data_IF_726358667479
#
_entry.id   IF_726358667479
#
_cell.length_a   1.000
_cell.length_b   1.000
_cell.length_c   1.000
_cell.angle_alpha   90.00
_cell.angle_beta   90.00
_cell.angle_gamma   90.00
#
_symmetry.space_group_name_H-M   'P 1'
#
loop_
_entity.id
_entity.type
_entity.pdbx_description
1 polymer ?
#
# COMPACT_ATOMS: atom_id res chain seq x y z
N UNK A 1 14.54 -11.26 -10.74
CA UNK A 1 13.30 -11.16 -9.99
C UNK A 1 13.07 -9.43 -9.50
N UNK A 2 11.49 -9.64 -9.38
CA UNK A 2 11.00 -8.43 -9.17
C UNK A 2 11.39 -8.15 -7.95
N UNK A 3 11.22 -7.06 -7.84
CA UNK A 3 11.71 -5.62 -6.40
C UNK A 3 10.34 -5.64 -5.45
N UNK A 4 10.82 -6.32 -4.24
CA UNK A 4 9.67 -6.26 -3.19
C UNK A 4 9.72 -5.09 -2.56
N UNK A 5 9.26 -4.01 -2.48
CA UNK A 5 9.04 -2.48 -2.03
C UNK A 5 7.90 -2.76 -0.63
N UNK A 6 8.15 -2.07 0.23
CA UNK A 6 7.45 -1.37 1.43
C UNK A 6 7.38 -0.11 1.47
N UNK A 7 6.10 0.89 1.37
CA UNK A 7 6.32 2.09 1.91
C UNK A 7 6.18 2.09 3.75
N UNK A 8 6.95 2.79 3.82
CA UNK A 8 7.16 3.54 5.60
C UNK A 8 6.85 4.74 5.41
N UNK A 9 5.65 5.19 5.96
CA UNK A 9 5.32 6.38 6.48
C UNK A 9 6.56 7.30 7.11
N UNK A 10 6.85 8.38 6.87
CA UNK A 10 7.77 9.26 8.04
C UNK A 10 7.33 9.67 9.35
N UNK A 11 5.35 9.99 8.86
CA UNK A 11 4.36 10.17 10.33
C UNK A 11 4.93 9.40 11.37
N UNK A 12 5.30 7.98 10.83
CA UNK A 12 6.01 6.68 11.96
C UNK A 12 6.36 7.65 13.07
N UNK A 13 7.47 8.56 13.05
CA UNK A 13 8.23 9.55 14.12
C UNK A 13 7.02 10.26 14.71
N UNK A 14 5.93 10.48 14.71
CA UNK A 14 5.30 11.69 15.07
C UNK A 14 3.88 10.34 15.78
N UNK A 15 3.99 8.89 15.56
CA UNK A 15 3.36 8.18 16.74
C UNK A 15 3.35 7.92 17.61
N UNK A 16 2.78 8.68 18.42
CA UNK A 16 2.74 7.96 20.00
C UNK A 16 3.33 7.00 20.88
N UNK A 17 2.70 5.89 20.09
CA UNK A 17 3.03 4.74 20.73
C UNK A 17 4.40 4.10 19.71
N UNK A 18 4.90 4.75 19.22
CA UNK A 18 6.05 4.48 18.51
C UNK A 18 7.23 5.34 19.23
N UNK A 19 7.28 6.48 18.95
CA UNK A 19 7.91 7.39 19.61
C UNK A 19 8.29 7.00 21.26
N UNK A 20 7.09 6.40 22.13
CA UNK A 20 7.42 6.34 23.18
C UNK A 20 7.27 4.46 23.63
N UNK A 21 7.89 3.91 22.77
CA UNK A 21 8.78 2.91 22.52
C UNK A 21 9.89 3.01 22.74
N UNK A 22 10.27 1.63 23.58
CA UNK A 22 12.20 1.33 23.61
C UNK A 22 12.47 1.38 22.51
N UNK A 23 13.76 2.17 22.44
CA UNK A 23 14.59 1.86 21.00
C UNK A 23 14.80 0.02 20.47
N UNK A 24 14.64 -0.42 21.14
CA UNK A 24 14.91 -2.08 21.11
C UNK A 24 13.57 -2.19 20.24
N UNK A 25 12.42 -2.25 20.41
CA UNK A 25 10.93 -1.97 20.35
C UNK A 25 10.57 -1.58 18.74
N UNK A 26 10.82 0.07 18.91
CA UNK A 26 11.33 0.40 17.57
C UNK A 26 12.14 -0.16 16.64
N UNK A 27 13.28 -0.65 17.13
CA UNK A 27 13.95 -1.10 15.81
C UNK A 27 13.30 -2.42 15.59
N UNK A 28 12.69 -3.62 16.47
CA UNK A 28 12.26 -4.67 15.86
C UNK A 28 10.57 -4.37 15.08
N UNK A 29 10.30 -3.29 15.30
CA UNK A 29 9.14 -2.45 14.21
C UNK A 29 9.86 -2.56 13.45
N UNK A 30 10.65 -1.90 13.01
CA UNK A 30 11.22 -1.54 11.81
C UNK A 30 11.44 -2.59 11.12
N UNK A 31 12.19 -3.62 11.11
CA UNK A 31 12.85 -5.06 10.86
C UNK A 31 11.43 -5.43 10.35
N UNK A 32 10.58 -5.89 11.41
CA UNK A 32 9.38 -6.66 10.91
C UNK A 32 8.42 -5.85 10.35
N UNK A 33 8.20 -4.91 9.55
CA UNK A 33 7.67 -3.96 8.26
C UNK A 33 8.27 -4.21 7.39
N UNK A 34 9.85 -3.96 7.19
CA UNK A 34 10.75 -4.29 6.15
C UNK A 34 11.39 -5.75 5.87
N UNK A 35 11.28 -6.61 6.92
CA UNK A 35 11.04 -7.92 6.70
C UNK A 35 11.30 -8.93 4.83
N UNK A 36 12.22 -9.59 4.70
CA UNK A 36 11.84 -9.98 3.56
C UNK A 36 10.51 -11.48 3.10
N UNK A 37 10.03 -11.76 4.51
CA UNK A 37 9.70 -12.80 4.03
C UNK A 37 8.14 -12.15 4.58
N UNK A 38 7.77 -10.47 5.01
CA UNK A 38 6.57 -9.81 5.41
C UNK A 38 5.79 -9.90 3.62
N UNK A 39 4.21 -10.55 4.27
CA UNK A 39 3.83 -10.73 2.78
C UNK A 39 2.96 -9.04 2.39
N UNK A 40 2.51 -9.18 1.16
CA UNK A 40 2.11 -7.69 1.15
C UNK A 40 0.52 -7.44 1.26
N UNK A 41 -0.02 -8.51 2.61
CA UNK A 41 -1.13 -8.91 3.54
C UNK A 41 -0.57 -7.96 4.53
N UNK A 42 0.05 -7.92 4.94
CA UNK A 42 1.06 -7.25 6.43
C UNK A 42 0.87 -8.55 7.46
N UNK A 43 1.21 -9.94 7.06
CA UNK A 43 1.46 -11.13 8.19
C UNK A 43 3.08 -11.48 7.82
N UNK A 44 2.86 -12.37 8.06
CA UNK A 44 4.18 -13.66 7.90
C UNK A 44 4.22 -15.00 8.82
N UNK A 45 4.85 -16.45 8.46
CA UNK A 45 5.10 -17.24 9.22
C UNK A 45 6.29 -16.74 9.84
N UNK A 46 6.61 -16.96 11.18
CA UNK A 46 7.66 -16.64 11.98
C UNK A 46 7.77 -17.65 13.46
N UNK A 47 8.74 -17.25 13.99
CA UNK A 47 9.05 -17.35 15.57
C UNK A 47 9.67 -16.44 15.88
N UNK A 48 9.48 -15.50 16.92
CA UNK A 48 10.20 -14.98 17.93
C UNK A 48 11.32 -15.18 17.98
N UNK A 49 12.06 -16.56 18.60
CA UNK A 49 13.33 -17.14 18.30
C UNK A 49 14.03 -16.76 17.23
N UNK A 50 13.59 -17.62 15.94
CA UNK A 50 13.95 -17.01 14.68
C UNK A 50 14.02 -15.56 14.26
N UNK A 51 13.25 -14.52 14.91
CA UNK A 51 13.56 -13.21 14.71
C UNK A 51 15.03 -12.66 15.67
N UNK A 52 14.75 -13.38 16.45
CA UNK A 52 16.11 -13.19 17.64
C UNK A 52 17.03 -13.36 17.01
N UNK A 53 17.18 -14.24 16.48
CA UNK A 53 18.41 -15.13 15.91
C UNK A 53 18.95 -14.46 14.51
N UNK A 54 18.00 -14.34 13.20
CA UNK A 54 18.15 -13.25 12.28
C UNK A 54 18.96 -11.98 12.90
N UNK A 55 18.78 -11.64 13.76
CA UNK A 55 19.15 -10.13 14.07
C UNK A 55 20.00 -10.39 15.49
N UNK A 56 20.91 -11.60 15.86
CA UNK A 56 21.76 -11.65 16.15
C UNK A 56 21.54 -10.85 17.66
N UNK A 57 20.61 -11.00 18.30
CA UNK A 57 20.17 -9.70 19.48
C UNK A 57 21.13 -9.56 20.27
N UNK A 58 21.21 -10.82 20.89
CA UNK A 58 22.42 -11.18 21.92
C UNK A 58 24.05 -10.40 21.65
N UNK A 59 24.63 -10.53 20.43
CA UNK A 59 25.92 -10.16 20.24
C UNK A 59 25.61 -8.66 20.15
N UNK A 60 24.77 -8.17 19.83
CA UNK A 60 24.44 -7.10 18.94
C UNK A 60 24.19 -5.56 20.45
N UNK A 61 24.04 -6.41 21.76
CA UNK A 61 24.25 -5.25 22.66
C UNK A 61 23.15 -4.68 23.08
N UNK A 62 21.92 -4.90 22.32
CA UNK A 62 20.41 -3.96 22.51
C UNK A 62 19.97 -3.84 23.91
N UNK A 63 19.63 -2.69 24.02
CA UNK A 63 19.61 -1.61 25.32
C UNK A 63 18.51 -3.12 26.86
N UNK A 64 17.97 -3.58 25.58
CA UNK A 64 16.53 -4.15 26.18
C UNK A 64 16.65 -5.76 25.89
N UNK A 65 16.35 -6.52 26.40
CA UNK A 65 15.93 -8.21 26.22
C UNK A 65 15.23 -8.54 24.74
N UNK A 66 15.48 -9.35 24.19
CA UNK A 66 15.21 -9.28 23.20
C UNK A 66 13.17 -9.75 23.31
N UNK A 67 13.25 -10.57 24.52
CA UNK A 67 11.47 -10.82 25.01
C UNK A 67 10.72 -9.69 25.27
N UNK A 68 11.12 -8.96 26.11
CA UNK A 68 10.66 -7.85 26.38
C UNK A 68 10.37 -6.58 25.49
N UNK A 69 11.60 -6.67 24.63
CA UNK A 69 10.82 -5.76 23.44
C UNK A 69 9.79 -6.19 22.75
N UNK A 70 9.86 -7.85 22.44
CA UNK A 70 8.51 -8.14 21.66
C UNK A 70 7.60 -8.18 22.00
N UNK A 71 7.28 -8.12 23.63
CA UNK A 71 6.36 -8.09 24.63
C UNK A 71 5.87 -7.10 24.46
N UNK A 72 6.37 -5.71 24.70
CA UNK A 72 6.29 -4.44 24.38
C UNK A 72 5.37 -4.23 23.13
N UNK A 73 5.71 -4.46 21.76
CA UNK A 73 5.28 -4.72 20.55
C UNK A 73 3.78 -5.20 20.80
N UNK A 74 3.69 -6.28 21.45
CA UNK A 74 2.28 -6.74 21.50
C UNK A 74 1.51 -5.69 22.29
N UNK A 75 1.82 -5.88 23.32
CA UNK A 75 1.54 -4.58 24.48
C UNK A 75 0.68 -3.33 23.63
N UNK A 76 1.78 -2.41 22.37
CA UNK A 76 1.44 -1.41 22.00
C UNK A 76 0.86 -1.35 20.31
N UNK A 77 0.38 -3.18 20.29
CA UNK A 77 -0.36 -3.49 18.91
C UNK A 77 0.25 -2.80 17.51
N UNK A 78 1.97 -3.13 17.72
CA UNK A 78 2.58 -3.18 16.99
C UNK A 78 1.97 -4.30 15.98
N UNK A 79 1.95 -5.53 16.34
CA UNK A 79 1.96 -6.46 15.94
C UNK A 79 0.97 -7.55 17.00
N UNK A 80 0.31 -8.41 15.92
CA UNK A 80 -0.06 -9.55 16.67
C UNK A 80 0.47 -10.85 16.34
N UNK A 81 0.49 -11.84 17.43
CA UNK A 81 1.22 -13.11 17.40
C UNK A 81 0.59 -14.52 17.97
N UNK A 82 0.53 -15.58 17.26
CA UNK A 82 0.04 -16.69 17.32
C UNK A 82 0.94 -17.79 17.54
N UNK A 83 1.32 -18.19 19.14
CA UNK A 83 2.19 -18.80 19.33
C UNK A 83 2.21 -20.41 18.59
N UNK A 84 1.17 -20.98 18.55
CA UNK A 84 1.15 -22.36 18.04
C UNK A 84 0.63 -22.38 16.07
N UNK A 85 0.23 -21.56 16.15
CA UNK A 85 0.23 -20.95 14.99
C UNK A 85 1.82 -20.78 13.65
N UNK A 86 2.53 -19.98 14.99
CA UNK A 86 3.66 -19.23 14.06
C UNK A 86 3.06 -18.06 13.50
N UNK A 87 2.19 -17.18 13.61
CA UNK A 87 1.40 -16.36 13.04
C UNK A 87 1.86 -15.37 13.22
N UNK A 88 2.56 -13.92 12.91
CA UNK A 88 3.05 -12.81 12.83
C UNK A 88 1.71 -11.93 11.76
N UNK A 89 1.03 -10.93 12.88
CA UNK A 89 0.29 -9.74 11.53
C UNK A 89 0.64 -8.24 12.39
N UNK A 90 0.67 -7.37 11.38
CA UNK A 90 0.84 -6.43 11.76
C UNK A 90 -0.37 -5.38 11.04
N UNK A 91 -1.56 -5.10 12.17
CA UNK A 91 -2.27 -4.22 12.29
C UNK A 91 -2.77 -3.81 11.17
N UNK A 92 -1.79 -2.50 11.47
CA UNK A 92 -1.64 -1.33 10.47
C UNK A 92 -1.26 -1.42 8.88
N UNK A 93 -0.70 -2.25 8.65
CA UNK A 93 0.10 -2.71 7.78
C UNK A 93 -0.59 -2.21 6.38
N UNK A 94 -1.57 -2.74 6.20
CA UNK A 94 -2.35 -2.72 4.71
C UNK A 94 -2.81 -0.92 4.38
N UNK A 95 -3.47 -0.65 5.85
CA UNK A 95 -3.48 1.20 5.62
C UNK A 95 -2.31 2.01 5.17
N UNK A 96 -1.08 1.84 5.37
CA UNK A 96 -0.10 2.30 4.92
C UNK A 96 0.05 1.68 3.10
N UNK A 97 0.08 0.49 3.33
CA UNK A 97 0.60 -0.18 1.81
C UNK A 97 -0.85 -1.02 1.23
N UNK A 98 -1.60 0.00 0.84
CA UNK A 98 -2.50 -0.38 0.23
C UNK A 98 -2.73 -0.75 -0.91
N UNK A 99 -3.48 -1.70 -1.96
CA UNK A 99 -3.37 -2.02 -3.29
C UNK A 99 -3.26 -0.98 -3.93
N UNK A 100 -2.28 -0.75 -4.78
CA UNK A 100 -2.44 0.43 -5.96
C UNK A 100 -3.49 0.10 -7.29
N UNK A 101 -4.22 -0.98 -7.42
CA UNK A 101 -5.53 -1.71 -8.19
C UNK A 101 -6.24 -2.94 -7.84
N UNK A 102 -6.71 -3.39 -8.40
CA UNK A 102 -7.55 -4.32 -8.01
C UNK A 102 -7.26 -5.64 -8.55
N UNK A 103 -6.21 -5.51 -9.43
CA UNK A 103 -5.03 -6.63 -9.82
C UNK A 103 -4.35 -7.21 -8.70
N UNK A 104 -3.69 -5.98 -7.83
CA UNK A 104 -2.99 -6.21 -7.58
C UNK A 104 -3.30 -6.71 -5.90
N UNK A 105 -4.67 -6.69 -5.12
CA UNK A 105 -5.40 -6.78 -4.55
C UNK A 105 -5.80 -8.52 -5.15
N UNK A 106 -5.78 -8.74 -6.10
CA UNK A 106 -6.32 -10.36 -6.45
C UNK A 106 -4.98 -11.22 -6.53
N UNK A 107 -3.74 -10.92 -6.25
CA UNK A 107 -2.53 -11.10 -6.76
C UNK A 107 -2.01 -11.88 -4.92
N UNK A 108 -2.76 -11.21 -4.10
CA UNK A 108 -2.45 -11.17 -2.65
C UNK A 108 -2.90 -12.62 -2.32
N UNK A 109 -4.05 -13.05 -3.17
CA UNK A 109 -3.84 -13.81 -2.99
C UNK A 109 -3.19 -16.03 -2.47
N UNK A 110 -2.60 -15.53 -3.37
CA UNK A 110 -0.75 -16.40 -3.58
C UNK A 110 -0.57 -16.77 -1.78
N UNK A 111 0.18 -15.14 -1.77
CA UNK A 111 0.52 -14.99 -0.11
C UNK A 111 0.04 -15.69 1.03
N UNK A 112 -1.53 -15.04 0.85
CA UNK A 112 -2.88 -15.19 1.50
C UNK A 112 -2.65 -17.22 1.69
N UNK A 113 -2.60 -18.02 0.50
CA UNK A 113 -2.58 -19.43 1.04
C UNK A 113 -1.35 -19.89 1.77
N UNK A 114 -0.15 -18.98 2.04
CA UNK A 114 1.00 -19.40 2.60
C UNK A 114 1.28 -19.33 3.72
N UNK A 115 -0.54 -18.39 4.54
CA UNK A 115 -0.14 -17.88 6.08
C UNK A 115 -0.92 -19.21 6.39
N UNK A 116 -0.06 -19.30 7.70
CA UNK A 116 -1.03 -20.16 8.73
C UNK A 116 -2.28 -20.17 9.02
N UNK A 117 -3.13 -21.14 9.14
CA UNK A 117 -4.62 -20.90 9.80
C UNK A 117 -4.82 -20.80 10.88
N UNK A 118 -5.14 -19.94 11.88
CA UNK A 118 -5.12 -19.31 12.75
C UNK A 118 -6.39 -17.90 13.41
N UNK A 119 -7.09 -18.01 14.41
CA UNK A 119 -7.93 -16.77 14.60
C UNK A 119 -7.09 -15.51 14.13
N UNK A 120 -6.47 -15.02 13.67
CA UNK A 120 -5.48 -14.26 13.63
C UNK A 120 -5.65 -13.96 11.95
N UNK A 121 -5.66 -14.83 11.31
CA UNK A 121 -5.74 -14.83 10.02
C UNK A 121 -6.87 -14.63 9.80
N UNK A 122 -8.23 -15.34 10.46
CA UNK A 122 -9.63 -14.93 9.97
C UNK A 122 -9.97 -13.38 10.59
N UNK A 123 -9.12 -12.73 11.86
CA UNK A 123 -8.77 -11.05 11.69
C UNK A 123 -8.32 -10.53 10.37
N UNK A 124 -7.30 -11.00 10.28
CA UNK A 124 -6.49 -10.31 8.78
C UNK A 124 -7.37 -10.25 7.74
N UNK A 125 -8.75 -11.37 7.67
CA UNK A 125 -9.45 -11.87 6.43
C UNK A 125 -10.25 -10.54 6.68
N UNK A 126 -11.25 -10.01 7.94
CA UNK A 126 -12.27 -9.18 7.82
C UNK A 126 -11.17 -7.79 7.83
N UNK A 127 -10.13 -7.23 8.22
CA UNK A 127 -9.64 -5.95 7.60
C UNK A 127 -9.01 -5.68 6.61
N UNK A 128 -8.86 -7.43 5.72
CA UNK A 128 -8.67 -6.75 4.31
C UNK A 128 -10.03 -6.67 3.41
N UNK A 129 -11.19 -7.15 3.72
CA UNK A 129 -12.33 -7.38 3.42
C UNK A 129 -12.72 -5.75 3.94
N UNK A 130 -12.73 -5.03 5.05
CA UNK A 130 -13.32 -3.87 5.26
C UNK A 130 -12.04 -2.22 4.02
N UNK A 131 -10.70 -3.07 4.02
CA UNK A 131 -10.40 -2.33 3.52
C UNK A 131 -10.27 -2.41 1.63
N UNK A 132 -11.17 -3.60 1.27
CA UNK A 132 -11.33 -3.65 -0.20
C UNK A 132 -12.65 -2.90 0.04
N UNK A 133 -13.50 -2.67 0.35
CA UNK A 133 -15.11 -2.51 0.68
C UNK A 133 -14.64 -1.08 0.59
N UNK A 134 -13.75 -0.10 1.59
CA UNK A 134 -13.48 1.05 1.28
C UNK A 134 -12.58 1.44 0.18
N UNK A 135 -12.21 0.88 -0.71
CA UNK A 135 -11.49 1.14 -1.68
C UNK A 135 -12.07 1.35 -2.84
N UNK A 136 -13.55 0.56 -3.10
CA UNK A 136 -14.58 0.33 -3.84
C UNK A 136 -14.82 -0.67 -4.46
N UNK A 137 -16.04 -0.82 -5.42
CA UNK A 137 -16.42 -1.92 -6.25
C UNK A 137 -15.25 -2.37 -6.80
N UNK A 138 -14.65 -1.85 -7.47
CA UNK A 138 -13.37 -2.96 -8.31
C UNK A 138 -12.58 -3.57 -7.63
N UNK A 139 -12.05 -3.32 -6.17
CA UNK A 139 -11.37 -3.53 -5.25
C UNK A 139 -12.26 -4.85 -4.49
N UNK A 140 -13.39 -4.76 -3.79
CA UNK A 140 -14.06 -5.80 -3.59
C UNK A 140 -14.41 -6.73 -4.55
N UNK A 141 -14.86 -6.71 -5.82
CA UNK A 141 -14.96 -7.68 -7.13
C UNK A 141 -13.64 -8.50 -6.78
N UNK A 142 -12.62 -8.08 -6.89
CA UNK A 142 -11.14 -8.85 -6.45
C UNK A 142 -10.82 -9.28 -5.42
N UNK A 143 -11.33 -8.71 -4.15
CA UNK A 143 -11.34 -9.60 -3.02
C UNK A 143 -12.12 -11.21 -3.11
N UNK A 144 -13.48 -10.42 -3.12
CA UNK A 144 -13.95 -11.41 -3.51
C UNK A 144 -14.03 -13.16 -4.34
N UNK A 145 -13.76 -12.67 -5.35
CA UNK A 145 -13.14 -13.70 -6.12
C UNK A 145 -12.35 -14.43 -5.67
N UNK A 146 -11.03 -13.86 -4.89
CA UNK A 146 -9.71 -14.23 -4.75
C UNK A 146 -9.15 -14.82 -3.18
N UNK A 147 -10.00 -14.47 -2.21
CA UNK A 147 -9.83 -14.82 -0.76
C UNK A 147 -10.90 -15.53 -0.67
N UNK A 148 -10.57 -17.21 -0.40
CA UNK A 148 -11.67 -17.89 0.19
C UNK A 148 -12.14 -17.35 1.12
N UNK A 149 -13.65 -17.58 1.92
CA UNK A 149 -14.11 -17.27 2.87
C UNK A 149 -13.72 -17.74 4.26
N UNK A 150 -13.40 -17.37 5.31
CA UNK A 150 -12.65 -17.86 6.57
C UNK A 150 -12.90 -19.55 6.71
N UNK A 151 -11.96 -20.18 7.05
CA UNK A 151 -11.83 -21.23 7.51
C UNK A 151 -12.34 -21.79 8.64
N UNK A 152 -13.78 -22.23 9.24
CA UNK A 152 -14.50 -22.06 10.62
C UNK A 152 -15.63 -22.04 10.60
N UNK A 153 -16.29 -22.60 9.90
CA UNK A 153 -17.70 -23.56 9.83
C UNK A 153 -17.65 -25.01 9.22
N UNK A 154 -17.47 -26.02 10.08
CA UNK A 154 -17.95 -27.12 9.66
C UNK A 154 -19.71 -27.45 9.56
N UNK A 155 -20.07 -27.49 8.63
CA UNK A 155 -21.12 -27.43 7.92
C UNK A 155 -21.32 -27.81 6.73
N UNK A 156 -22.14 -29.05 6.35
CA UNK A 156 -22.54 -29.76 5.59
C UNK A 156 -21.84 -29.91 4.14
N UNK A 157 -21.96 -30.79 3.25
CA UNK A 157 -21.58 -31.19 1.94
C UNK A 157 -22.96 -31.15 1.58
N UNK A 158 -23.04 -30.54 0.14
CA UNK A 158 -24.18 -30.94 -0.92
C UNK A 158 -23.57 -30.26 -2.19
N UNK A 159 -23.02 -31.13 -3.07
CA UNK A 159 -22.71 -30.96 -4.12
C UNK A 159 -24.60 -31.04 -5.17
N UNK A 160 -24.52 -29.61 -5.87
CA UNK A 160 -25.58 -29.96 -6.92
C UNK A 160 -25.23 -28.72 -7.97
N UNK A 161 -25.11 -29.40 -9.48
CA UNK A 161 -24.91 -28.48 -10.64
C UNK A 161 -26.63 -27.97 -10.75
N UNK A 162 -26.61 -27.30 -11.61
CA UNK A 162 -27.42 -26.84 -12.03
C UNK A 162 -27.65 -25.70 -13.08
N UNK A 163 -27.30 -25.71 -14.67
CA UNK A 163 -27.58 -25.32 -15.68
C UNK A 163 -28.90 -23.93 -15.64
N UNK A 164 -28.46 -22.68 -15.76
CA UNK A 164 -29.71 -22.12 -16.49
C UNK A 164 -29.23 -21.08 -18.09
N UNK A 165 -29.37 -20.83 -18.98
CA UNK A 165 -29.14 -20.30 -20.34
C UNK A 165 -30.24 -19.26 -20.19
N UNK A 166 -29.76 -18.50 -21.75
CA UNK A 166 -30.19 -17.77 -22.41
C UNK A 166 -30.35 -15.69 -21.65
N UNK A 167 -29.80 -15.35 -22.20
CA UNK A 167 -30.02 -13.42 -22.15
C UNK A 167 -29.49 -12.74 -23.37
N UNK A 168 -29.13 -13.16 -24.50
CA UNK A 168 -28.25 -12.70 -25.41
C UNK A 168 -28.45 -10.91 -25.23
N UNK A 169 -27.44 -9.96 -25.28
CA UNK A 169 -27.42 -9.17 -25.70
C UNK A 169 -26.50 -8.56 -26.75
N UNK A 170 -26.34 -7.80 -27.35
CA UNK A 170 -24.83 -7.58 -28.98
C UNK A 170 -24.32 -6.69 -27.72
N UNK A 171 -22.92 -7.09 -27.67
CA UNK A 171 -22.14 -6.18 -27.17
C UNK A 171 -21.44 -5.11 -28.56
N UNK A 172 -21.50 -3.96 -28.32
CA UNK A 172 -20.66 -3.18 -29.32
C UNK A 172 -19.16 -3.44 -28.97
N UNK A 173 -18.45 -3.69 -29.92
CA UNK A 173 -17.17 -4.54 -30.46
C UNK A 173 -15.78 -3.10 -29.50
N UNK A 174 -15.63 -3.30 -28.37
CA UNK A 174 -14.32 -2.67 -27.59
C UNK A 174 -13.03 -3.14 -27.69
N UNK A 175 -12.42 -2.07 -28.19
CA UNK A 175 -10.53 -2.19 -28.72
C UNK A 175 -10.52 -2.24 -27.09
N UNK A 176 -9.32 -3.54 -27.58
CA UNK A 176 -9.00 -4.24 -26.19
C UNK A 176 -7.57 -3.18 -25.36
N UNK A 177 -7.36 -2.20 -26.04
CA UNK A 177 -6.45 -1.54 -25.11
C UNK A 177 -7.00 -0.28 -25.15
N UNK A 178 -7.73 0.16 -25.07
CA UNK A 178 -8.65 1.34 -24.33
C UNK A 178 -8.78 1.34 -23.13
N UNK A 179 -8.05 2.30 -22.43
CA UNK A 179 -8.14 2.53 -20.86
C UNK A 179 -9.44 2.62 -20.38
N UNK A 180 -9.64 1.71 -19.55
CA UNK A 180 -11.49 1.56 -18.96
C UNK A 180 -11.84 3.01 -18.20
N UNK A 181 -11.18 4.08 -18.11
CA UNK A 181 -11.70 5.09 -17.81
C UNK A 181 -12.43 5.89 -19.37
N UNK A 182 -12.25 5.26 -20.21
CA UNK A 182 -13.26 5.73 -21.57
C UNK A 182 -14.65 5.02 -21.40
N UNK A 183 -14.79 4.10 -21.18
CA UNK A 183 -15.29 2.74 -21.41
C UNK A 183 -16.90 2.64 -20.26
N UNK A 184 -16.71 3.65 -19.52
CA UNK A 184 -17.79 3.57 -18.39
C UNK A 184 -17.71 4.81 -17.55
N UNK A 185 -18.77 5.19 -17.71
CA UNK A 185 -19.29 6.44 -16.49
C UNK A 185 -18.14 7.61 -15.92
N UNK A 186 -18.34 8.78 -16.67
CA UNK A 186 -18.08 10.01 -15.90
C UNK A 186 -19.22 10.98 -16.17
N UNK A 187 -19.56 11.76 -15.38
CA UNK A 187 -19.87 13.39 -15.40
C UNK A 187 -18.57 13.80 -16.18
N UNK A 188 -19.27 14.58 -17.43
CA UNK A 188 -18.32 15.24 -18.51
C UNK A 188 -17.51 15.94 -18.03
N UNK A 189 -16.37 16.27 -18.24
CA UNK A 189 -15.62 17.21 -17.79
C UNK A 189 -16.49 18.43 -18.66
N UNK A 190 -17.48 19.66 -18.05
CA UNK A 190 -17.86 20.31 -18.55
C UNK A 190 -16.76 21.51 -19.82
N UNK A 191 -16.13 21.11 -19.95
CA UNK A 191 -14.91 22.05 -20.82
C UNK A 191 -14.33 21.05 -22.18
N UNK A 192 -14.63 20.02 -22.24
CA UNK A 192 -14.85 19.27 -23.66
C UNK A 192 -14.97 18.23 -23.99
N UNK A 193 -15.91 17.83 -25.20
CA UNK A 193 -16.73 16.72 -25.59
C UNK A 193 -15.69 15.63 -25.91
N UNK A 194 -16.63 14.50 -25.62
CA UNK A 194 -16.08 13.36 -25.96
C UNK A 194 -15.38 13.27 -27.22
N UNK A 195 -15.39 13.98 -27.94
CA UNK A 195 -14.84 13.45 -29.78
C UNK A 195 -13.61 14.24 -29.54
N UNK A 196 -13.59 14.61 -28.31
CA UNK A 196 -11.93 15.85 -28.45
C UNK A 196 -11.02 15.13 -27.65
N UNK A 197 -11.76 14.04 -26.73
CA UNK A 197 -11.45 13.87 -25.55
C UNK A 197 -10.49 12.05 -26.43
N UNK A 198 -11.27 11.60 -27.00
CA UNK A 198 -11.56 10.57 -28.38
C UNK A 198 -10.23 10.70 -29.40
N UNK A 199 -10.54 11.98 -29.72
CA UNK A 199 -9.84 12.74 -30.77
C UNK A 199 -7.94 13.10 -30.52
N UNK A 200 -7.92 13.40 -29.01
CA UNK A 200 -6.81 13.45 -28.21
C UNK A 200 -5.82 12.01 -27.89
N UNK A 201 -7.10 10.81 -27.97
CA UNK A 201 -6.16 9.31 -27.74
C UNK A 201 -5.48 8.60 -29.18
N UNK A 202 -6.58 9.18 -30.10
CA UNK A 202 -6.46 8.49 -31.43
C UNK A 202 -4.57 9.55 -31.34
N UNK A 203 -4.34 10.63 -31.59
CA UNK A 203 -3.30 11.12 -31.32
C UNK A 203 -1.83 10.58 -30.35
N UNK A 204 -2.33 10.47 -29.17
CA UNK A 204 -1.06 9.37 -28.52
C UNK A 204 -1.36 8.18 -29.00
N UNK A 205 -2.11 7.17 -29.42
CA UNK A 205 -1.66 6.02 -29.97
C UNK A 205 -0.60 6.00 -31.03
N UNK A 206 -0.84 7.05 -31.82
CA UNK A 206 0.20 7.44 -32.89
C UNK A 206 1.73 7.51 -32.46
N UNK A 207 0.86 8.60 -31.16
CA UNK A 207 2.62 9.44 -30.67
C UNK A 207 3.47 8.14 -29.85
N UNK A 208 2.89 7.28 -29.44
CA UNK A 208 3.48 6.37 -28.75
C UNK A 208 4.57 5.28 -29.22
N UNK A 209 3.86 5.11 -30.49
CA UNK A 209 4.95 4.12 -31.53
C UNK A 209 5.82 4.90 -32.17
N UNK A 210 5.88 6.30 -32.12
CA UNK A 210 7.26 6.92 -32.85
C UNK A 210 8.38 6.98 -31.70
N UNK A 211 9.11 6.20 -32.17
CA UNK A 211 10.75 6.34 -31.70
C UNK A 211 11.46 8.08 -31.57
N UNK A 212 10.69 8.34 -30.60
CA UNK A 212 10.99 9.91 -30.15
C UNK A 212 11.42 10.01 -28.91
N UNK A 213 12.19 10.43 -28.14
CA UNK A 213 12.55 10.58 -26.49
C UNK A 213 11.85 11.17 -25.90
N UNK A 214 10.88 10.54 -24.74
CA UNK A 214 10.29 10.59 -23.40
C UNK A 214 9.12 11.60 -23.51
N UNK A 215 8.23 11.17 -23.78
CA UNK A 215 6.92 11.08 -24.67
C UNK A 215 5.62 11.86 -23.20
N UNK A 216 6.49 11.45 -22.10
CA UNK A 216 5.92 12.45 -20.93
C UNK A 216 6.26 13.47 -20.48
N UNK A 217 7.18 14.39 -20.98
CA UNK A 217 7.11 15.67 -20.69
C UNK A 217 6.77 16.26 -21.90
N UNK A 218 6.64 16.01 -23.05
CA UNK A 218 6.51 16.43 -23.71
C UNK A 218 5.05 16.98 -23.85
N UNK A 219 4.48 16.11 -23.76
CA UNK A 219 3.01 15.91 -23.31
C UNK A 219 2.30 16.77 -22.21
N UNK A 220 3.11 17.17 -21.33
CA UNK A 220 2.56 18.17 -20.02
C UNK A 220 3.22 20.00 -20.73
N UNK A 221 4.09 19.63 -21.45
CA UNK A 221 4.59 20.92 -22.57
C UNK A 221 3.44 21.22 -23.60
N UNK A 222 3.15 20.17 -23.99
CA UNK A 222 1.56 20.43 -25.32
C UNK A 222 0.31 20.67 -24.49
N UNK A 223 0.01 20.42 -23.12
CA UNK A 223 -1.14 20.63 -22.92
C UNK A 223 -1.32 21.96 -21.81
N UNK A 224 0.10 22.08 -21.42
CA UNK A 224 0.55 23.40 -20.96
C UNK A 224 0.20 24.75 -22.00
N UNK A 225 0.83 24.24 -23.54
CA UNK A 225 0.70 25.56 -24.92
C UNK A 225 -0.62 25.49 -25.42
N UNK A 226 -1.22 24.23 -25.43
CA UNK A 226 -2.52 24.30 -26.09
C UNK A 226 -3.60 24.00 -25.85
N UNK A 227 -3.86 23.91 -24.45
CA UNK A 227 -4.96 24.80 -23.43
C UNK A 227 -4.99 25.49 -22.06
N UNK A 228 -4.50 26.40 -22.51
CA UNK A 228 -4.56 27.22 -21.15
C UNK A 228 -5.01 26.87 -19.82
N UNK A 229 -4.24 26.46 -18.64
CA UNK A 229 -4.48 25.86 -17.39
C UNK A 229 -3.93 24.69 -16.67
N UNK A 230 -3.74 24.62 -15.93
CA UNK A 230 -2.96 23.56 -15.40
C UNK A 230 -3.70 22.56 -14.93
N UNK A 231 -4.05 21.01 -14.67
CA UNK A 231 -4.87 20.28 -13.93
C UNK A 231 -5.13 20.49 -12.82
N UNK A 232 -6.49 20.56 -12.16
CA UNK A 232 -6.97 21.15 -10.92
C UNK A 232 -6.17 20.36 -9.93
N UNK A 233 -5.48 21.38 -9.05
CA UNK A 233 -4.58 21.53 -8.15
C UNK A 233 -5.64 21.09 -6.51
N UNK A 234 -5.08 19.93 -6.32
CA UNK A 234 -5.91 20.15 -4.71
C UNK A 234 -5.02 21.34 -3.75
N UNK A 235 -5.91 22.36 -3.31
CA UNK A 235 -5.31 23.47 -2.82
C UNK A 235 -4.74 23.06 -1.43
N UNK A 236 -3.45 22.73 -1.72
CA UNK A 236 -2.42 22.79 -0.41
C UNK A 236 -3.07 24.03 0.50
N UNK A 237 -3.18 23.92 2.24
CA UNK A 237 -2.47 25.03 3.17
C UNK A 237 -1.33 25.54 2.74
N UNK A 238 -1.51 27.31 2.66
CA UNK A 238 -0.45 27.86 2.17
C UNK A 238 0.82 27.81 3.11
N UNK A 239 1.95 27.82 2.38
CA UNK A 239 3.26 28.39 2.73
C UNK A 239 3.21 29.94 2.75
N UNK A 240 3.43 30.84 3.75
CA UNK A 240 3.65 32.02 3.82
C UNK A 240 4.91 31.90 4.23
N UNK A 241 5.52 32.34 3.16
CA UNK A 241 7.21 33.01 3.21
C UNK A 241 7.24 34.27 3.62
N UNK A 242 8.28 34.36 4.98
CA UNK A 242 8.25 35.15 6.04
C UNK A 242 9.92 35.43 6.56
N UNK A 243 11.17 35.58 6.01
CA UNK A 243 12.37 36.03 6.56
C UNK A 243 12.38 36.61 7.44
N UNK A 244 13.10 37.05 8.28
CA UNK A 244 14.68 36.23 8.91
C UNK A 244 14.73 35.85 10.16
N UNK A 245 15.67 35.65 10.29
CA UNK A 245 16.88 35.12 10.28
C UNK A 245 17.47 34.10 10.19
N UNK A 246 18.42 33.92 9.11
CA UNK A 246 19.73 32.66 8.92
C UNK A 246 20.69 33.09 9.78
N UNK A 247 21.01 34.44 10.41
CA UNK A 247 22.16 34.66 11.24
C UNK A 247 22.07 33.96 12.66
N UNK A 248 20.84 34.06 13.47
CA UNK A 248 20.84 33.49 14.45
C UNK A 248 20.85 32.06 14.59
N UNK A 249 20.53 31.14 13.78
CA UNK A 249 20.52 29.68 13.73
C UNK A 249 21.76 29.19 13.33
N UNK A 250 22.74 30.21 12.93
CA UNK A 250 24.33 30.22 11.92
C UNK A 250 25.54 30.29 13.29
N UNK A 251 24.61 31.52 14.19
CA UNK A 251 25.42 32.15 15.14
C UNK A 251 25.59 30.76 16.07
N UNK A 252 24.27 30.13 16.94
CA UNK A 252 23.87 29.46 17.83
C UNK A 252 25.08 28.01 17.54
N UNK A 253 24.94 27.94 15.77
CA UNK A 253 25.58 26.25 15.43
C UNK A 253 27.18 26.54 15.82
N UNK A 254 27.51 27.73 15.45
CA UNK A 254 28.99 27.97 15.45
C UNK A 254 29.82 27.95 17.16
N UNK A 255 28.97 28.72 17.67
CA UNK A 255 29.26 28.42 19.41
C UNK A 255 29.49 26.92 20.21
N UNK A 256 28.73 26.09 19.38
CA UNK A 256 28.43 24.93 19.67
C UNK A 256 29.85 24.13 19.01
N UNK A 257 30.22 24.66 17.75
CA UNK A 257 31.95 24.22 17.54
C UNK A 257 32.97 24.61 17.73
N UNK A 258 33.16 25.96 18.63
CA UNK A 258 34.05 26.01 19.46
C UNK A 258 35.05 25.44 20.31
N UNK A 259 33.53 25.27 21.35
CA UNK A 259 33.55 24.50 22.53
C UNK A 259 33.73 23.05 22.54
N UNK A 260 34.07 22.67 21.32
CA UNK A 260 34.84 21.09 21.47
C UNK A 260 36.17 21.15 20.15
N UNK A 261 36.73 22.25 20.05
CA UNK A 261 38.30 22.11 20.08
C UNK A 261 39.10 22.21 21.64
#
# INVERSE_FOLDING_TARGET
MAKKYRKIDPRIWNDEKFYSASLSCQHLFLFILTHPQMTPVGAMRTSPGGIEDELDWEQKGFPQPFREAFKEGLQKRFWEYDKTAKFLGVPNFTRYNPPDNPNVLKSWVGCWNDLPECDLKNKLYQRLKELAEGLGEGFYKGFAEGFPQTFGETGAGEGAGSTASAGSAEKAESDPDEPGWLVAGREANPKLSDEQIRGAWGKFKAHKNSRQPNPRFQWLKWIQNEFDGPPPRRRAPGRSTGTKSSDEFWSAFEASREARA
#
